data_IF_367718742278
#
_entry.id   IF_367718742278
#
_cell.length_a   1.000
_cell.length_b   1.000
_cell.length_c   1.000
_cell.angle_alpha   90.00
_cell.angle_beta   90.00
_cell.angle_gamma   90.00
#
_symmetry.space_group_name_H-M   'P 1'
#
loop_
_entity.id
_entity.type
_entity.pdbx_description
1 polymer ?
#
# COMPACT_ATOMS: atom_id res chain seq x y z
N UNK A 1 -36.86 -24.81 20.46
CA UNK A 1 -34.70 -24.51 20.26
C UNK A 1 -34.57 -23.95 18.69
N UNK A 2 -34.67 -23.05 18.60
CA UNK A 2 -34.27 -22.62 16.84
C UNK A 2 -32.71 -22.13 16.66
N UNK A 3 -32.13 -22.98 16.47
CA UNK A 3 -30.59 -22.54 15.78
C UNK A 3 -30.65 -21.35 14.78
N UNK A 4 -30.39 -20.12 15.12
CA UNK A 4 -30.18 -19.29 14.26
C UNK A 4 -28.25 -19.35 13.95
N UNK A 5 -28.40 -19.63 12.30
CA UNK A 5 -26.95 -19.79 12.22
C UNK A 5 -26.89 -18.83 10.40
N UNK A 6 -26.51 -17.68 10.48
CA UNK A 6 -25.78 -16.91 9.94
C UNK A 6 -25.72 -17.13 8.84
N UNK A 7 -26.14 -16.96 7.57
CA UNK A 7 -25.41 -16.98 6.02
C UNK A 7 -24.43 -16.41 6.26
N UNK A 8 -23.53 -17.69 6.00
CA UNK A 8 -21.86 -17.20 5.41
C UNK A 8 -21.65 -16.53 4.29
N UNK A 9 -21.63 -15.39 4.50
CA UNK A 9 -20.94 -14.44 3.20
C UNK A 9 -19.48 -15.04 2.99
N UNK A 10 -19.18 -16.03 1.78
CA UNK A 10 -18.33 -15.56 0.92
C UNK A 10 -17.72 -14.43 0.58
N UNK A 11 -17.60 -12.97 1.75
CA UNK A 11 -16.82 -12.00 0.74
C UNK A 11 -15.66 -12.49 1.33
N UNK A 12 -14.43 -12.92 0.11
CA UNK A 12 -12.87 -12.31 0.86
C UNK A 12 -13.17 -10.89 1.56
N UNK A 13 -13.55 -11.07 2.96
CA UNK A 13 -13.01 -9.63 3.20
C UNK A 13 -11.75 -9.88 3.29
N UNK A 14 -10.95 -8.39 2.47
CA UNK A 14 -9.42 -8.52 2.81
C UNK A 14 -9.05 -7.86 4.07
N UNK A 15 -7.92 -8.53 4.37
CA UNK A 15 -7.32 -8.10 5.55
C UNK A 15 -7.74 -7.58 6.73
N UNK A 16 -8.33 -7.02 7.49
CA UNK A 16 -9.19 -6.25 8.03
C UNK A 16 -8.31 -5.16 8.38
N UNK A 17 -6.79 -5.30 8.15
CA UNK A 17 -5.04 -4.32 8.14
C UNK A 17 -4.91 -4.19 6.47
N UNK A 18 -5.42 -4.58 5.65
CA UNK A 18 -5.07 -3.90 4.32
C UNK A 18 -4.84 -2.53 3.88
N UNK A 19 -3.99 -1.93 4.22
CA UNK A 19 -3.33 -0.41 4.10
C UNK A 19 -3.93 0.39 2.72
N UNK A 20 -3.56 -0.80 2.41
CA UNK A 20 -3.50 -0.43 0.56
C UNK A 20 -5.04 -0.58 0.11
N UNK A 21 -5.93 -1.22 1.18
CA UNK A 21 -7.48 -1.56 0.00
C UNK A 21 -7.91 0.19 0.41
N UNK A 22 -7.72 1.20 1.48
CA UNK A 22 -8.16 2.36 1.94
C UNK A 22 -7.63 3.65 0.40
N UNK A 23 -6.82 2.95 -0.56
CA UNK A 23 -6.11 3.58 -1.54
C UNK A 23 -7.00 3.61 -2.72
N UNK A 24 -7.51 4.88 -3.43
CA UNK A 24 -7.72 5.30 -4.73
C UNK A 24 -7.02 5.13 -5.30
N UNK A 25 -7.63 4.92 -6.43
CA UNK A 25 -6.77 4.69 -8.05
C UNK A 25 -5.63 5.90 -8.21
N UNK A 26 -5.75 7.03 -7.02
CA UNK A 26 -4.64 8.45 -7.97
C UNK A 26 -3.95 8.62 -6.43
N UNK A 27 -4.47 8.04 -5.44
CA UNK A 27 -3.67 7.85 -4.27
C UNK A 27 -2.24 7.21 -3.91
N UNK A 28 -1.44 7.23 -2.86
CA UNK A 28 -0.25 6.89 -3.27
C UNK A 28 -0.09 6.54 -1.96
N UNK A 29 0.39 5.57 -1.02
CA UNK A 29 0.68 5.09 0.30
C UNK A 29 2.20 5.36 0.49
N UNK A 30 2.39 6.71 1.16
CA UNK A 30 3.92 6.78 1.78
C UNK A 30 4.22 6.21 2.95
N UNK A 31 5.22 5.51 3.04
CA UNK A 31 5.24 4.72 4.54
C UNK A 31 6.71 4.69 5.28
N UNK A 32 7.40 5.08 6.25
CA UNK A 32 8.74 5.28 6.67
C UNK A 32 8.77 3.96 7.71
N UNK A 33 9.92 3.32 6.96
CA UNK A 33 10.21 1.93 7.21
C UNK A 33 10.99 2.66 8.82
N UNK A 34 10.69 2.23 9.72
CA UNK A 34 11.49 2.53 11.13
C UNK A 34 12.76 1.63 11.38
N UNK A 35 12.74 0.96 11.03
CA UNK A 35 14.25 -0.10 11.14
C UNK A 35 15.28 0.22 10.30
N UNK A 36 14.92 0.64 9.01
CA UNK A 36 16.24 1.23 7.96
C UNK A 36 16.23 2.89 7.86
N UNK A 37 14.98 3.46 8.03
CA UNK A 37 14.80 4.61 7.55
C UNK A 37 14.17 4.84 6.44
N UNK A 38 14.63 3.85 5.54
CA UNK A 38 13.87 4.05 4.27
C UNK A 38 12.24 4.49 4.04
N UNK A 39 12.08 5.58 2.95
CA UNK A 39 10.39 5.95 3.12
C UNK A 39 10.15 5.31 1.42
N UNK A 40 9.23 4.33 1.83
CA UNK A 40 8.48 3.89 0.46
C UNK A 40 7.22 4.24 0.15
N UNK A 41 6.97 4.23 -0.66
CA UNK A 41 5.74 4.81 -1.69
C UNK A 41 4.79 3.47 -2.51
N UNK A 42 3.87 3.47 -2.18
CA UNK A 42 2.96 2.55 -2.78
C UNK A 42 1.48 2.85 -3.72
N UNK A 43 1.28 2.22 -4.50
CA UNK A 43 0.42 2.71 -5.60
C UNK A 43 -0.75 1.51 -5.97
N UNK A 44 -1.56 1.54 -6.28
CA UNK A 44 -2.21 0.09 -6.28
C UNK A 44 -2.97 0.41 -7.97
N UNK A 45 -2.78 0.08 -9.11
CA UNK A 45 -3.04 0.42 -10.35
C UNK A 45 -3.64 -0.96 -10.87
N UNK A 46 -4.83 -0.98 -11.66
CA UNK A 46 -5.27 -2.41 -11.99
C UNK A 46 -5.31 -3.59 -10.75
N UNK A 47 -5.55 -3.60 -9.71
CA UNK A 47 -5.15 -4.79 -8.87
C UNK A 47 -3.72 -4.97 -8.64
N UNK A 48 -2.71 -4.45 -9.16
CA UNK A 48 -1.14 -4.45 -8.72
C UNK A 48 -0.51 -3.79 -7.97
N UNK A 49 0.08 -4.25 -6.88
CA UNK A 49 1.04 -3.38 -6.30
C UNK A 49 2.22 -2.84 -6.77
N UNK A 50 2.36 -2.25 -6.86
CA UNK A 50 3.97 -1.09 -7.26
C UNK A 50 4.58 -0.19 -6.16
N UNK A 51 5.76 -0.90 -5.87
CA UNK A 51 6.34 -0.02 -4.70
C UNK A 51 7.53 1.13 -5.57
N UNK A 52 7.58 2.39 -4.80
CA UNK A 52 8.37 3.26 -5.61
C UNK A 52 9.41 3.58 -4.27
N UNK A 53 10.78 3.42 -4.32
CA UNK A 53 11.93 4.05 -3.24
C UNK A 53 13.29 5.09 -4.07
N UNK A 54 13.06 5.94 -3.04
CA UNK A 54 14.51 7.11 -3.69
C UNK A 54 15.91 6.03 -4.61
N UNK A 55 16.22 5.11 -3.97
CA UNK A 55 17.37 4.83 -3.95
C UNK A 55 17.22 3.94 -5.76
N UNK A 56 15.93 3.31 -6.37
CA UNK A 56 15.94 3.22 -7.55
C UNK A 56 15.46 4.60 -8.80
N UNK A 57 15.10 5.53 -8.16
CA UNK A 57 15.00 7.01 -8.83
C UNK A 57 13.11 6.87 -8.24
N UNK A 58 13.00 6.03 -7.61
CA UNK A 58 10.98 5.99 -8.13
C UNK A 58 10.80 5.17 -9.05
N UNK A 59 11.58 4.35 -9.40
CA UNK A 59 11.30 3.08 -10.58
C UNK A 59 9.70 2.37 -10.31
N UNK A 60 9.23 1.79 -10.76
CA UNK A 60 8.11 0.89 -10.45
C UNK A 60 8.77 -0.98 -10.13
N UNK A 61 8.09 -0.84 -8.52
CA UNK A 61 8.96 -2.42 -8.46
C UNK A 61 7.30 -3.05 -8.19
N UNK A 62 7.27 -4.18 -8.76
CA UNK A 62 5.85 -5.26 -8.82
C UNK A 62 6.23 -6.12 -7.28
N UNK A 63 5.28 -5.93 -6.15
CA UNK A 63 5.11 -6.68 -4.87
C UNK A 63 3.88 -7.05 -5.34
N UNK A 64 3.92 -8.42 -4.21
CA UNK A 64 2.98 -8.96 -3.50
C UNK A 64 2.13 -8.01 -3.02
N UNK A 65 0.80 -7.99 -2.85
CA UNK A 65 -0.06 -7.20 -2.07
C UNK A 65 0.53 -7.77 -0.46
N UNK A 66 0.76 -9.08 -0.14
CA UNK A 66 1.20 -9.64 1.53
C UNK A 66 2.17 -8.99 1.70
N UNK A 67 3.56 -8.62 0.82
CA UNK A 67 4.46 -8.31 0.91
C UNK A 67 4.81 -6.79 1.60
N UNK A 68 3.60 -5.79 0.67
CA UNK A 68 3.65 -4.66 0.73
C UNK A 68 2.46 -4.17 2.08
N UNK A 69 1.83 -4.85 2.56
CA UNK A 69 0.97 -4.87 3.68
C UNK A 69 1.68 -4.99 4.77
N UNK A 70 2.51 -6.24 4.59
CA UNK A 70 3.39 -6.68 6.10
C UNK A 70 4.11 -5.33 6.39
N UNK A 71 5.18 -4.69 5.73
CA UNK A 71 6.19 -3.80 5.03
C UNK A 71 5.41 -2.58 6.07
N UNK A 72 4.42 -2.15 5.30
CA UNK A 72 3.60 -1.00 6.10
C UNK A 72 2.86 -1.56 7.31
N UNK A 73 2.39 -2.62 7.73
CA UNK A 73 2.29 -2.45 8.75
C UNK A 73 2.71 -2.91 9.86
N UNK A 74 4.60 -2.77 9.61
CA UNK A 74 5.68 -2.63 10.14
C UNK A 74 6.10 -0.98 10.22
N UNK A 75 5.51 -0.12 9.43
CA UNK A 75 5.95 0.74 9.10
C UNK A 75 5.29 1.77 10.73
N UNK A 76 6.33 2.88 11.27
CA UNK A 76 5.96 3.52 12.13
C UNK A 76 4.93 5.00 11.88
N UNK A 77 5.50 5.30 10.88
CA UNK A 77 4.68 6.76 9.83
C UNK A 77 4.53 5.90 8.78
N UNK A 78 2.96 6.32 8.44
CA UNK A 78 1.87 5.75 6.95
C UNK A 78 1.39 7.20 7.20
N UNK A 79 1.54 7.79 5.54
CA UNK A 79 0.68 8.84 5.10
C UNK A 79 0.15 8.49 4.07
N UNK A 80 -0.92 8.65 3.06
CA UNK A 80 -1.73 9.31 1.82
C UNK A 80 -1.43 10.45 0.99
N UNK A 81 -0.66 10.57 0.15
CA UNK A 81 -0.36 10.96 -0.63
C UNK A 81 -0.45 11.18 -2.11
N UNK A 82 -1.04 12.06 -2.69
CA UNK A 82 -1.22 11.55 -4.17
C UNK A 82 -0.33 11.43 -5.22
N UNK A 83 -0.68 10.86 -6.13
CA UNK A 83 -0.02 10.49 -7.29
C UNK A 83 1.15 11.07 -8.03
N UNK A 84 0.38 12.76 -8.05
CA UNK A 84 0.81 13.82 -8.17
C UNK A 84 2.72 14.49 -7.28
N UNK A 85 2.32 13.88 -5.98
CA UNK A 85 3.46 13.98 -5.08
C UNK A 85 4.72 13.18 -5.30
N UNK A 86 4.43 11.48 -5.85
CA UNK A 86 5.50 10.61 -6.11
C UNK A 86 5.82 11.48 -7.82
N UNK A 87 5.16 12.08 -8.53
CA UNK A 87 5.61 12.13 -9.70
C UNK A 87 6.72 13.60 -9.38
N UNK A 88 6.19 14.38 -8.61
CA UNK A 88 7.05 15.10 -8.01
C UNK A 88 8.33 15.16 -7.65
N UNK A 89 8.34 13.95 -7.25
CA UNK A 89 9.68 12.92 -6.45
C UNK A 89 10.64 12.57 -7.66
N UNK A 90 10.15 11.68 -8.19
CA UNK A 90 10.55 11.21 -9.71
C UNK A 90 11.11 11.86 -10.62
N UNK A 91 10.44 13.41 -11.18
CA UNK A 91 11.29 14.24 -11.69
C UNK A 91 12.03 15.16 -11.08
N UNK A 92 12.59 14.96 -9.78
CA UNK A 92 13.55 16.09 -8.75
C UNK A 92 14.46 15.09 -8.70
N UNK A 93 14.30 13.46 -8.60
CA UNK A 93 15.06 12.62 -8.71
C UNK A 93 16.16 12.47 -9.77
N UNK A 94 15.77 13.11 -10.97
CA UNK A 94 16.44 12.54 -12.09
C UNK A 94 17.71 14.27 -12.42
#
# INVERSE_FOLDING_TARGET
>A
MSVDHQTTTTGEQPPRDDPLARLSSDEVLKCRDPATGYVWFYDVADGVVRKYHCYHGYAPELVSRTEAAETIGRAGEVATVGEQHLEMLRRAGE
#
